data_IF_161489798868
#
_entry.id   IF_161489798868
#
_cell.length_a   1.000
_cell.length_b   1.000
_cell.length_c   1.000
_cell.angle_alpha   90.00
_cell.angle_beta   90.00
_cell.angle_gamma   90.00
#
_symmetry.space_group_name_H-M   'P 1'
#
loop_
_entity.id
_entity.type
_entity.pdbx_description
1 polymer ?
#
# COMPACT_ATOMS: atom_id res chain seq x y z
N UNK A 1 27.58 20.80 31.94
CA UNK A 1 27.46 19.67 31.56
C UNK A 1 26.00 18.69 31.28
N UNK A 2 25.45 19.05 30.90
CA UNK A 2 23.97 18.32 31.09
C UNK A 2 24.62 17.18 30.27
N UNK A 3 24.71 15.87 30.46
CA UNK A 3 24.93 14.63 29.53
C UNK A 3 23.02 14.29 30.20
N UNK A 4 22.42 14.18 28.96
CA UNK A 4 20.83 14.02 29.02
C UNK A 4 21.14 12.60 28.64
N UNK A 5 21.45 11.73 29.15
CA UNK A 5 21.17 10.25 29.33
C UNK A 5 19.63 9.97 28.48
N UNK A 6 20.03 10.13 27.50
CA UNK A 6 18.67 9.54 26.66
C UNK A 6 19.00 7.88 26.53
N UNK A 7 17.72 7.57 27.18
CA UNK A 7 17.22 6.65 27.80
C UNK A 7 17.39 5.60 26.64
N UNK A 8 18.30 4.56 26.55
CA UNK A 8 18.28 3.27 25.18
C UNK A 8 16.90 2.44 24.64
N UNK A 9 15.86 2.83 25.83
CA UNK A 9 14.47 2.55 25.64
C UNK A 9 13.73 3.90 24.64
N UNK A 10 14.17 4.80 24.65
CA UNK A 10 13.44 5.99 24.04
C UNK A 10 14.04 6.35 22.54
N UNK A 11 15.25 5.46 22.46
CA UNK A 11 16.00 5.96 20.99
C UNK A 11 15.36 4.61 20.16
N UNK A 12 15.54 3.52 20.59
CA UNK A 12 15.35 2.33 20.11
C UNK A 12 13.26 2.68 19.46
N UNK A 13 12.69 3.20 20.49
CA UNK A 13 11.46 3.50 20.14
C UNK A 13 10.85 4.49 18.68
N UNK A 14 12.04 5.51 19.40
CA UNK A 14 11.92 6.47 17.97
C UNK A 14 12.40 5.78 16.97
N UNK A 15 13.72 4.91 16.68
CA UNK A 15 14.00 4.55 15.67
C UNK A 15 12.61 3.77 15.17
N UNK A 16 12.07 3.26 15.96
CA UNK A 16 10.80 2.14 15.58
C UNK A 16 9.95 3.16 14.89
N UNK A 17 9.01 3.94 15.43
CA UNK A 17 8.36 5.21 15.15
C UNK A 17 9.10 5.89 13.78
N UNK A 18 9.86 5.92 13.08
CA UNK A 18 10.43 6.42 12.04
C UNK A 18 10.48 5.05 11.24
N UNK A 19 10.63 4.33 11.41
CA UNK A 19 10.46 3.22 10.84
C UNK A 19 8.69 2.83 10.25
N UNK A 20 7.99 2.65 11.24
CA UNK A 20 6.69 2.55 10.65
C UNK A 20 6.16 3.80 10.06
N UNK A 21 6.84 4.88 10.02
CA UNK A 21 6.28 6.48 9.40
C UNK A 21 6.74 5.93 7.84
N UNK A 22 8.32 5.29 7.79
CA UNK A 22 8.82 5.11 6.38
C UNK A 22 8.09 3.74 5.64
N UNK A 23 7.49 2.68 6.58
CA UNK A 23 6.95 1.40 5.78
C UNK A 23 5.09 2.63 5.52
N UNK A 24 4.86 3.37 6.01
CA UNK A 24 3.56 4.02 5.59
C UNK A 24 3.86 4.91 4.12
N UNK A 25 4.82 5.97 4.47
CA UNK A 25 5.39 6.23 2.87
C UNK A 25 4.72 5.05 2.04
N UNK A 26 5.78 4.20 1.89
CA UNK A 26 6.23 3.53 0.91
C UNK A 26 4.89 2.67 0.70
N UNK A 27 3.72 1.88 1.80
CA UNK A 27 2.53 1.67 1.21
C UNK A 27 1.55 2.66 0.33
N UNK A 28 1.95 3.74 1.00
CA UNK A 28 0.90 4.91 -0.02
C UNK A 28 1.35 5.09 -1.56
N UNK A 29 2.67 5.07 -1.42
CA UNK A 29 3.38 4.73 -3.20
C UNK A 29 2.99 4.03 -3.48
N UNK A 30 3.31 2.27 -3.21
CA UNK A 30 2.51 1.12 -3.85
C UNK A 30 1.19 0.90 -4.09
N UNK A 31 0.47 1.57 -2.89
CA UNK A 31 -1.29 1.98 -3.56
C UNK A 31 -1.54 2.82 -4.82
N UNK A 32 -0.69 3.86 -4.51
CA UNK A 32 -1.19 5.07 -5.51
C UNK A 32 -0.71 4.46 -6.99
N UNK A 33 0.25 3.94 -7.25
CA UNK A 33 0.74 3.67 -8.29
C UNK A 33 0.25 2.10 -9.04
N UNK A 34 -0.38 1.16 -8.15
CA UNK A 34 -1.41 0.22 -8.76
C UNK A 34 -2.51 0.48 -8.54
N UNK A 35 -3.60 1.78 -7.87
CA UNK A 35 -4.58 1.68 -8.39
C UNK A 35 -4.27 2.73 -9.98
N UNK A 36 -3.01 3.32 -10.40
CA UNK A 36 -3.28 3.82 -11.44
C UNK A 36 -2.77 3.24 -12.36
N UNK A 37 -2.18 1.87 -12.63
CA UNK A 37 -1.94 0.84 -13.34
C UNK A 37 -3.07 -0.05 -13.75
N UNK A 38 -4.32 -0.35 -12.22
CA UNK A 38 -5.37 -0.77 -12.69
C UNK A 38 -6.35 -0.11 -13.23
N UNK A 39 -6.59 0.73 -13.54
CA UNK A 39 -7.45 2.41 -14.35
C UNK A 39 -6.51 1.83 -15.40
N UNK A 40 -5.89 2.17 -15.95
CA UNK A 40 -4.60 1.60 -17.22
C UNK A 40 -5.39 0.35 -17.82
N UNK A 41 -5.60 -0.51 -17.14
CA UNK A 41 -6.06 -2.20 -17.31
C UNK A 41 -7.82 -2.12 -17.69
N UNK A 42 -8.25 -1.17 -16.73
CA UNK A 42 -9.64 -0.93 -16.95
C UNK A 42 -10.03 -0.42 -18.10
N UNK A 43 -9.00 0.99 -18.34
CA UNK A 43 -9.52 1.94 -19.66
C UNK A 43 -8.67 1.09 -20.96
N UNK A 44 -8.19 -0.20 -21.43
CA UNK A 44 -8.59 -0.80 -22.33
C UNK A 44 -9.55 -0.96 -22.75
N UNK A 45 -9.57 -0.07 -24.18
CA UNK A 45 -10.89 -0.04 -24.99
C UNK A 45 -11.61 -1.76 -25.01
N UNK A 46 -12.82 -1.84 -24.79
CA UNK A 46 -13.72 -2.57 -25.34
C UNK A 46 -14.65 -2.14 -26.33
N UNK A 47 -13.70 -1.46 -27.71
CA UNK A 47 -13.99 -1.96 -28.64
C UNK A 47 -15.22 -2.53 -29.32
N UNK A 48 -16.38 -2.36 -30.13
CA UNK A 48 -17.56 -3.13 -30.32
C UNK A 48 -16.85 -4.09 -31.35
N UNK A 49 -15.99 -4.22 -31.65
CA UNK A 49 -15.56 -5.02 -32.97
C UNK A 49 -14.76 -6.30 -32.35
N UNK A 50 -14.28 -6.90 -31.06
CA UNK A 50 -13.75 -7.94 -30.63
C UNK A 50 -13.92 -9.38 -31.31
N UNK A 51 -14.69 -9.24 -32.50
CA UNK A 51 -15.27 -10.40 -33.00
C UNK A 51 -14.05 -11.78 -33.29
N UNK A 52 -12.90 -11.16 -33.10
CA UNK A 52 -12.12 -12.27 -33.27
C UNK A 52 -11.82 -13.06 -31.79
N UNK A 53 -10.88 -14.59 -31.71
CA UNK A 53 -11.14 -15.80 -30.81
C UNK A 53 -9.93 -14.91 -29.94
N UNK A 54 -9.31 -14.45 -30.84
CA UNK A 54 -7.82 -13.88 -29.86
C UNK A 54 -7.88 -12.49 -28.82
N UNK A 55 -9.09 -11.74 -29.60
CA UNK A 55 -9.80 -10.65 -29.06
C UNK A 55 -10.07 -10.94 -27.82
N UNK A 56 -11.03 -11.89 -27.63
CA UNK A 56 -11.85 -12.50 -26.30
C UNK A 56 -10.95 -13.45 -25.52
N UNK A 57 -10.42 -13.77 -26.12
CA UNK A 57 -8.70 -14.21 -24.78
C UNK A 57 -8.59 -13.30 -24.28
N UNK A 58 -7.93 -12.36 -25.15
CA UNK A 58 -7.55 -11.37 -24.51
C UNK A 58 -8.16 -10.59 -23.28
N UNK A 59 -9.33 -10.28 -23.06
CA UNK A 59 -10.55 -9.27 -22.86
C UNK A 59 -10.15 -10.28 -21.29
N UNK A 60 -10.69 -11.76 -21.52
CA UNK A 60 -10.59 -12.37 -20.17
C UNK A 60 -9.19 -12.35 -19.14
N UNK A 61 -8.23 -12.72 -20.28
CA UNK A 61 -6.92 -12.32 -19.11
C UNK A 61 -6.56 -11.32 -18.90
N UNK A 62 -7.08 -10.28 -19.03
CA UNK A 62 -7.14 -8.49 -18.77
C UNK A 62 -7.91 -8.27 -17.82
N UNK A 63 -8.94 -8.90 -17.83
CA UNK A 63 -10.30 -9.49 -16.59
C UNK A 63 -9.31 -9.78 -15.51
N UNK A 64 -8.95 -10.86 -15.65
CA UNK A 64 -8.20 -12.36 -14.30
C UNK A 64 -7.20 -11.14 -13.91
N UNK A 65 -6.22 -10.48 -14.29
CA UNK A 65 -5.51 -9.42 -13.93
C UNK A 65 -6.17 -8.62 -13.00
N UNK A 66 -6.67 -7.81 -13.15
CA UNK A 66 -7.75 -6.68 -12.95
C UNK A 66 -8.19 -7.51 -11.32
N UNK A 67 -8.67 -8.52 -11.31
CA UNK A 67 -8.82 -8.94 -10.08
C UNK A 67 -7.89 -9.10 -8.94
N UNK A 68 -6.54 -10.23 -10.00
CA UNK A 68 -5.78 -10.19 -9.04
C UNK A 68 -4.90 -8.87 -8.70
N UNK A 69 -5.26 -7.90 -9.37
CA UNK A 69 -4.76 -6.49 -9.01
C UNK A 69 -5.69 -5.69 -7.71
N UNK A 70 -7.00 -6.03 -8.03
CA UNK A 70 -7.79 -5.85 -7.05
C UNK A 70 -7.72 -6.09 -5.62
N UNK A 71 -7.23 -7.71 -5.22
CA UNK A 71 -7.28 -8.53 -4.46
C UNK A 71 -5.53 -7.80 -3.65
N UNK A 72 -4.57 -7.68 -4.80
CA UNK A 72 -3.01 -7.24 -3.95
C UNK A 72 -3.75 -5.82 -3.46
N UNK A 73 -4.58 -4.69 -3.97
CA UNK A 73 -4.81 -3.40 -3.40
C UNK A 73 -5.36 -3.67 -2.08
N UNK A 74 -6.74 -4.80 -1.94
CA UNK A 74 -7.10 -4.99 -0.40
C UNK A 74 -6.13 -5.24 0.68
N UNK A 75 -5.28 -6.04 0.22
CA UNK A 75 -3.99 -6.61 1.19
C UNK A 75 -3.34 -5.35 1.57
N UNK A 76 -2.74 -4.60 0.38
CA UNK A 76 -1.82 -3.17 1.18
C UNK A 76 -2.88 -2.24 1.29
N UNK A 77 -4.00 -2.13 1.38
CA UNK A 77 -4.96 -1.28 2.41
C UNK A 77 -5.20 -1.72 3.38
N UNK A 78 -5.24 -2.81 4.14
CA UNK A 78 -4.99 -3.57 4.65
C UNK A 78 -3.95 -3.38 5.93
N UNK A 79 -2.28 -3.74 5.46
CA UNK A 79 -1.61 -3.70 5.85
C UNK A 79 -1.06 -1.91 5.90
N UNK A 80 -1.67 -0.99 5.36
CA UNK A 80 -2.01 0.32 5.56
C UNK A 80 -2.86 0.81 6.94
N UNK A 81 -3.69 0.22 6.64
CA UNK A 81 -4.77 0.45 7.86
C UNK A 81 -3.79 -0.11 9.36
N UNK A 82 -2.94 -1.51 9.53
CA UNK A 82 -2.44 -2.03 10.50
C UNK A 82 -1.32 -1.08 10.89
N UNK A 83 -0.71 -0.65 10.15
CA UNK A 83 0.49 0.55 10.07
C UNK A 83 0.21 2.28 11.36
N UNK A 84 -1.05 2.04 10.45
CA UNK A 84 -1.78 3.73 11.12
C UNK A 84 -2.11 3.44 12.72
N UNK A 85 -2.33 2.04 12.76
CA UNK A 85 -2.91 1.84 14.19
C UNK A 85 -1.69 1.62 15.06
N UNK A 86 -0.31 1.01 14.45
CA UNK A 86 0.92 0.98 15.07
C UNK A 86 1.18 2.41 15.49
N UNK A 87 0.99 3.11 14.75
CA UNK A 87 1.81 4.38 14.29
C UNK A 87 1.19 5.51 15.67
N UNK A 88 -0.13 5.24 15.77
CA UNK A 88 -1.28 5.85 16.89
C UNK A 88 -1.02 5.31 18.17
N UNK A 89 -0.97 3.88 18.42
CA UNK A 89 -0.64 3.47 19.88
C UNK A 89 0.66 3.76 20.09
N UNK A 90 1.80 3.61 19.14
CA UNK A 90 3.09 4.40 19.36
C UNK A 90 3.44 5.85 19.91
N UNK A 91 2.25 6.55 19.02
CA UNK A 91 2.40 8.00 19.40
C UNK A 91 1.71 8.36 21.03
N UNK A 92 0.66 7.80 20.93
CA UNK A 92 -0.57 7.31 22.57
C UNK A 92 0.43 7.35 23.24
N UNK A 93 0.67 6.07 23.57
CA UNK A 93 2.07 5.83 24.48
C UNK A 93 3.03 6.94 24.79
N UNK A 94 3.44 7.60 23.58
CA UNK A 94 4.70 8.61 24.37
C UNK A 94 4.00 9.84 24.76
N UNK A 95 2.61 10.12 24.56
CA UNK A 95 1.90 11.28 25.56
C UNK A 95 1.69 11.01 26.94
N UNK A 96 1.87 10.11 27.14
CA UNK A 96 1.55 9.43 28.34
C UNK A 96 2.43 8.98 29.08
#
# INVERSE_FOLDING_TARGET
>A
MDGVEVSPYGQDRAERLAMLRSQRSLLLTLCAEITAMRRRLADLDPSESWTSQSQRAYLLCVTDVVEQVDLVLHYLNEALHSVRLQIYDAETLCRA
#
